data_IF_773581688456
#
_entry.id   IF_773581688456
#
_cell.length_a   1.000
_cell.length_b   1.000
_cell.length_c   1.000
_cell.angle_alpha   90.00
_cell.angle_beta   90.00
_cell.angle_gamma   90.00
#
_symmetry.space_group_name_H-M   'P 1'
#
loop_
_entity.id
_entity.type
_entity.pdbx_description
1 polymer ?
#
# COMPACT_ATOMS: atom_id res chain seq x y z
N UNK A 1 1.79 -56.26 36.10
CA UNK A 1 1.85 -55.36 34.98
C UNK A 1 0.59 -54.36 35.35
N UNK A 2 0.56 -52.78 35.63
CA UNK A 2 0.19 -52.23 35.59
C UNK A 2 0.50 -50.74 35.66
N UNK A 3 0.61 -50.16 34.29
CA UNK A 3 1.21 -48.60 34.55
C UNK A 3 0.69 -47.72 34.48
N UNK A 4 0.65 -46.69 35.56
CA UNK A 4 -0.30 -45.97 35.52
C UNK A 4 1.03 -44.52 34.82
N UNK A 5 -0.16 -44.07 33.57
CA UNK A 5 0.60 -43.06 32.78
C UNK A 5 -0.10 -41.58 33.56
N UNK A 6 0.88 -40.97 34.15
CA UNK A 6 0.48 -39.57 34.56
C UNK A 6 0.43 -38.75 33.22
N UNK A 7 -1.19 -37.97 33.35
CA UNK A 7 -1.47 -37.53 32.04
C UNK A 7 -1.48 -35.99 32.82
N UNK A 8 -0.43 -34.69 32.44
CA UNK A 8 -0.37 -33.97 31.98
C UNK A 8 -1.34 -33.38 31.37
N UNK A 9 -2.39 -32.17 31.93
CA UNK A 9 -3.69 -31.52 31.94
C UNK A 9 -3.12 -30.31 30.86
N UNK A 10 -2.76 -29.50 30.12
CA UNK A 10 -2.14 -28.76 29.40
C UNK A 10 -3.34 -27.59 29.70
N UNK A 11 -2.60 -26.30 30.53
CA UNK A 11 -3.18 -24.95 30.43
C UNK A 11 -4.01 -24.50 29.33
N UNK A 12 -5.51 -24.64 28.82
CA UNK A 12 -5.88 -24.15 28.21
C UNK A 12 -6.18 -22.60 28.01
N UNK A 13 -4.73 -21.82 27.60
CA UNK A 13 -5.22 -20.44 27.76
C UNK A 13 -5.98 -19.51 26.56
N UNK A 14 -7.20 -19.24 27.15
CA UNK A 14 -8.17 -18.99 26.22
C UNK A 14 -7.95 -17.51 26.02
N UNK A 15 -7.39 -17.47 24.44
CA UNK A 15 -7.31 -16.26 24.42
C UNK A 15 -8.73 -15.09 23.82
N UNK A 16 -9.11 -14.49 25.00
CA UNK A 16 -10.77 -13.91 24.70
C UNK A 16 -10.31 -12.66 23.77
N UNK A 17 -10.47 -13.27 22.19
CA UNK A 17 -10.92 -12.01 21.06
C UNK A 17 -12.17 -11.11 21.77
N UNK A 18 -12.26 -10.10 21.74
CA UNK A 18 -13.78 -9.43 21.81
C UNK A 18 -14.27 -9.59 20.87
N UNK A 19 -15.30 -10.36 19.97
CA UNK A 19 -15.73 -10.13 18.57
C UNK A 19 -16.89 -8.56 18.77
N UNK A 20 -16.61 -8.09 18.08
CA UNK A 20 -17.57 -6.20 18.37
C UNK A 20 -18.43 -7.16 17.33
N UNK A 21 -19.58 -6.94 17.79
CA UNK A 21 -21.17 -7.18 16.80
C UNK A 21 -21.46 -6.56 15.96
N UNK A 22 -20.43 -6.96 14.86
CA UNK A 22 -20.20 -6.34 13.52
C UNK A 22 -22.11 -5.90 12.92
N UNK A 23 -22.17 -4.96 12.91
CA UNK A 23 -23.39 -4.51 12.64
C UNK A 23 -23.66 -5.11 10.95
N UNK A 24 -24.95 -5.86 10.23
CA UNK A 24 -25.45 -6.54 9.76
C UNK A 24 -24.90 -5.44 8.01
N UNK A 25 -24.71 -5.86 7.33
CA UNK A 25 -23.74 -5.16 5.92
C UNK A 25 -24.98 -4.98 5.01
N UNK A 26 -25.96 -4.04 5.20
CA UNK A 26 -26.65 -3.04 4.62
C UNK A 26 -26.24 -3.05 2.51
N UNK A 27 -26.86 -3.89 2.05
CA UNK A 27 -26.80 -3.64 0.53
C UNK A 27 -26.86 -2.19 0.27
N UNK A 28 -25.61 -1.43 -0.45
CA UNK A 28 -26.08 -0.33 -0.99
C UNK A 28 -26.36 0.02 -2.43
N UNK A 29 -27.38 0.56 -2.80
CA UNK A 29 -27.47 0.80 -4.29
C UNK A 29 -26.28 1.23 -5.07
N UNK A 30 -26.30 0.82 -6.44
CA UNK A 30 -25.10 1.63 -7.20
C UNK A 30 -25.32 3.24 -6.94
N UNK A 31 -26.90 3.68 -7.33
CA UNK A 31 -27.17 5.16 -7.61
C UNK A 31 -26.63 6.03 -6.59
N UNK A 32 -26.39 5.33 -5.07
CA UNK A 32 -25.49 6.15 -3.92
C UNK A 32 -23.64 6.26 -4.18
N UNK A 33 -23.33 5.96 -5.29
CA UNK A 33 -22.04 6.17 -5.57
C UNK A 33 -21.51 7.79 -5.64
N UNK A 34 -22.57 8.35 -6.32
CA UNK A 34 -22.52 9.94 -5.98
C UNK A 34 -22.31 10.83 -4.48
N UNK A 35 -23.19 9.89 -3.69
CA UNK A 35 -22.81 10.30 -2.12
C UNK A 35 -21.62 9.96 -1.64
N UNK A 36 -21.37 8.92 -1.59
CA UNK A 36 -20.65 8.03 -0.78
C UNK A 36 -19.61 6.89 -1.98
N UNK A 37 -18.53 7.85 -2.62
CA UNK A 37 -17.97 7.10 -4.06
C UNK A 37 -17.01 6.09 -2.68
N UNK A 38 -16.75 6.45 -1.63
CA UNK A 38 -15.23 5.74 -1.36
C UNK A 38 -16.41 4.01 -0.80
N UNK A 39 -17.23 3.82 -0.91
CA UNK A 39 -17.77 2.89 -0.16
C UNK A 39 -18.61 1.46 -1.80
N UNK A 40 -17.98 2.10 -2.64
CA UNK A 40 -17.94 1.14 -3.73
C UNK A 40 -16.90 1.07 -4.51
N UNK A 41 -16.72 0.03 -4.99
CA UNK A 41 -15.67 -0.51 -5.77
C UNK A 41 -16.07 -0.39 -7.28
N UNK A 42 -15.33 0.35 -8.62
CA UNK A 42 -15.32 -0.57 -10.03
C UNK A 42 -14.93 -1.83 -10.33
N UNK A 43 -15.91 -3.02 -11.31
CA UNK A 43 -14.82 -3.84 -11.68
C UNK A 43 -15.59 -4.17 -13.49
N UNK A 44 -14.26 -4.43 -13.75
CA UNK A 44 -14.40 -4.38 -15.04
C UNK A 44 -14.88 -6.35 -15.50
N UNK A 45 -15.92 -6.42 -16.58
CA UNK A 45 -16.60 -7.27 -17.09
C UNK A 45 -16.60 -7.19 -18.34
N UNK A 46 -16.76 -8.94 -19.06
CA UNK A 46 -16.97 -8.95 -20.78
C UNK A 46 -17.95 -7.67 -20.95
N UNK A 47 -19.04 -7.45 -20.39
CA UNK A 47 -20.02 -6.77 -20.52
C UNK A 47 -19.55 -5.15 -20.09
N UNK A 48 -18.52 -4.86 -20.11
CA UNK A 48 -18.08 -2.95 -19.23
C UNK A 48 -17.90 -3.10 -18.05
N UNK A 49 -17.88 -1.82 -17.27
CA UNK A 49 -17.64 -0.93 -16.50
C UNK A 49 -19.08 -1.48 -15.03
N UNK A 50 -19.21 -1.84 -14.29
CA UNK A 50 -20.32 -2.38 -13.45
C UNK A 50 -19.80 -1.58 -11.73
N UNK A 51 -20.78 -0.88 -11.19
CA UNK A 51 -20.09 -0.46 -9.88
C UNK A 51 -21.07 -1.43 -8.91
N UNK A 52 -20.17 -1.59 -7.73
CA UNK A 52 -20.53 -3.17 -6.43
C UNK A 52 -20.13 -2.03 -5.46
N UNK A 53 -20.86 -2.67 -4.12
CA UNK A 53 -20.44 -2.26 -2.75
C UNK A 53 -18.91 -2.81 -2.45
N UNK A 54 -18.22 -2.25 -1.65
CA UNK A 54 -17.08 -2.76 -1.31
C UNK A 54 -17.17 -4.09 -0.59
N UNK A 55 -18.17 -4.34 0.47
CA UNK A 55 -18.72 -5.74 1.05
C UNK A 55 -18.55 -6.83 0.14
N UNK A 56 -19.11 -6.41 -0.92
CA UNK A 56 -19.55 -7.63 -1.88
C UNK A 56 -18.47 -7.69 -2.72
N UNK A 57 -17.27 -7.19 -2.27
CA UNK A 57 -16.26 -7.32 -3.82
C UNK A 57 -15.25 -8.35 -3.47
N UNK A 58 -15.00 -9.25 -4.08
CA UNK A 58 -13.86 -10.18 -4.10
C UNK A 58 -13.44 -10.59 -5.56
N UNK A 59 -12.15 -10.14 -6.04
CA UNK A 59 -11.32 -10.60 -7.10
C UNK A 59 -11.78 -11.79 -7.67
N UNK A 60 -11.99 -11.83 -8.50
CA UNK A 60 -12.68 -12.82 -9.27
C UNK A 60 -14.07 -13.67 -9.41
N UNK A 61 -14.31 -13.64 -7.86
CA UNK A 61 -15.42 -14.65 -7.46
C UNK A 61 -16.95 -13.35 -7.61
N UNK A 62 -16.06 -11.64 -7.85
CA UNK A 62 -17.63 -10.94 -7.71
C UNK A 62 -17.90 -11.14 -9.10
N UNK A 63 -16.77 -11.12 -9.98
CA UNK A 63 -16.89 -10.90 -11.68
C UNK A 63 -17.34 -12.13 -12.20
N UNK A 64 -17.19 -13.59 -11.76
CA UNK A 64 -17.74 -14.64 -11.78
C UNK A 64 -19.49 -14.92 -12.24
N UNK A 65 -19.70 -14.21 -10.65
CA UNK A 65 -21.12 -13.83 -10.27
C UNK A 65 -21.68 -13.54 -10.59
N UNK A 66 -21.04 -12.69 -11.27
CA UNK A 66 -21.68 -11.19 -11.93
C UNK A 66 -22.41 -11.83 -13.61
N UNK A 67 -21.35 -12.60 -14.05
CA UNK A 67 -21.23 -12.62 -15.62
C UNK A 67 -22.27 -13.86 -15.69
N UNK A 68 -22.11 -14.96 -14.50
CA UNK A 68 -23.66 -15.49 -14.53
C UNK A 68 -24.88 -15.15 -14.26
N UNK A 69 -24.81 -14.02 -13.72
CA UNK A 69 -26.49 -13.66 -13.40
C UNK A 69 -26.95 -12.66 -14.50
N UNK A 70 -25.82 -12.16 -15.32
CA UNK A 70 -26.13 -11.59 -17.15
C UNK A 70 -26.24 -12.29 -17.96
N UNK A 71 -25.83 -13.61 -17.84
CA UNK A 71 -25.94 -14.84 -18.77
C UNK A 71 -27.29 -15.42 -18.40
N UNK A 72 -27.62 -15.83 -17.23
CA UNK A 72 -28.60 -16.33 -16.74
C UNK A 72 -29.83 -15.31 -16.86
N UNK A 73 -29.87 -14.23 -16.73
CA UNK A 73 -31.43 -13.18 -17.66
C UNK A 73 -31.14 -12.79 -19.11
N UNK A 74 -30.14 -12.86 -19.63
CA UNK A 74 -30.20 -12.48 -20.85
C UNK A 74 -29.19 -13.37 -21.52
N UNK A 75 -29.78 -14.38 -22.11
CA UNK A 75 -28.69 -15.88 -22.68
C UNK A 75 -28.27 -15.15 -24.32
N UNK A 76 -29.22 -13.98 -25.10
CA UNK A 76 -28.93 -13.42 -25.71
C UNK A 76 -27.96 -12.35 -25.89
N UNK A 77 -27.36 -11.93 -24.71
CA UNK A 77 -26.65 -10.67 -24.39
C UNK A 77 -25.19 -10.49 -25.82
N UNK A 78 -24.68 -11.91 -26.00
CA UNK A 78 -23.80 -12.19 -27.07
C UNK A 78 -24.42 -11.40 -28.54
N UNK A 79 -25.74 -11.39 -28.90
CA UNK A 79 -25.88 -11.10 -30.14
C UNK A 79 -26.58 -10.01 -30.21
N UNK A 80 -27.35 -9.34 -28.67
CA UNK A 80 -27.88 -8.00 -28.79
C UNK A 80 -27.12 -7.32 -27.90
N UNK A 81 -26.88 -6.29 -27.22
CA UNK A 81 -26.00 -5.95 -26.49
C UNK A 81 -27.01 -4.87 -26.29
N UNK A 82 -27.31 -4.81 -24.51
CA UNK A 82 -27.76 -4.09 -23.85
C UNK A 82 -27.32 -2.42 -23.29
N UNK A 83 -28.29 -2.03 -22.81
CA UNK A 83 -28.03 -0.56 -22.14
C UNK A 83 -27.17 -1.23 -20.89
N UNK A 84 -26.25 -0.54 -20.56
CA UNK A 84 -25.48 -0.22 -19.49
C UNK A 84 -26.41 -0.21 -18.30
N UNK A 85 -27.49 0.87 -18.04
CA UNK A 85 -27.98 0.55 -17.10
C UNK A 85 -28.92 -0.59 -16.77
N UNK A 86 -29.72 -1.11 -17.62
CA UNK A 86 -30.25 -2.30 -17.56
C UNK A 86 -29.52 -3.67 -17.15
N UNK A 87 -27.69 -3.63 -17.42
CA UNK A 87 -26.81 -4.02 -16.92
C UNK A 87 -26.58 -4.00 -15.60
N UNK A 88 -26.59 -2.49 -15.10
CA UNK A 88 -26.18 -2.44 -13.33
C UNK A 88 -27.28 -2.41 -12.75
N UNK A 89 -28.81 -2.77 -13.19
CA UNK A 89 -29.87 -2.68 -12.30
C UNK A 89 -29.58 -4.64 -12.07
N UNK A 90 -29.40 -5.32 -12.78
CA UNK A 90 -29.09 -7.04 -12.96
C UNK A 90 -27.97 -6.84 -11.81
N UNK A 91 -26.61 -6.02 -11.86
CA UNK A 91 -26.02 -6.40 -10.92
C UNK A 91 -26.31 -6.03 -9.49
N UNK A 92 -27.30 -5.01 -9.50
CA UNK A 92 -27.26 -4.30 -8.02
C UNK A 92 -28.53 -5.59 -7.64
N UNK A 93 -29.34 -6.20 -8.37
CA UNK A 93 -30.67 -7.34 -8.17
C UNK A 93 -29.47 -8.65 -7.60
N UNK A 94 -28.07 -8.45 -7.99
CA UNK A 94 -27.35 -9.69 -8.09
C UNK A 94 -26.79 -9.67 -6.31
N UNK A 95 -26.72 -8.25 -5.78
CA UNK A 95 -25.89 -7.79 -4.96
C UNK A 95 -26.93 -7.95 -3.58
N UNK A 96 -28.49 -7.94 -3.87
CA UNK A 96 -29.38 -8.16 -2.92
C UNK A 96 -29.17 -9.14 -2.72
N UNK A 97 -29.48 -10.12 -3.58
CA UNK A 97 -29.63 -11.72 -3.44
C UNK A 97 -28.90 -12.71 -2.78
N UNK A 98 -27.35 -11.97 -3.10
CA UNK A 98 -26.13 -13.04 -2.33
C UNK A 98 -25.92 -13.17 -1.14
N UNK A 99 -25.38 -14.36 -0.82
CA UNK A 99 -25.27 -14.60 0.88
C UNK A 99 -23.88 -14.01 0.52
N UNK A 100 -23.46 -12.73 1.49
CA UNK A 100 -22.09 -12.63 1.69
C UNK A 100 -21.07 -13.69 2.48
N UNK A 101 -21.45 -14.77 3.36
CA UNK A 101 -21.19 -15.56 4.01
C UNK A 101 -20.43 -16.91 2.79
N UNK A 102 -20.68 -17.12 1.40
CA UNK A 102 -20.15 -17.90 0.43
C UNK A 102 -18.99 -16.83 -0.12
N UNK A 103 -18.49 -15.17 0.17
CA UNK A 103 -17.42 -15.31 -0.19
C UNK A 103 -16.19 -15.95 0.11
N UNK A 104 -14.97 -15.74 -1.03
CA UNK A 104 -13.69 -16.45 0.07
C UNK A 104 -13.36 -15.15 0.65
N UNK A 105 -12.66 -15.93 1.76
CA UNK A 105 -12.06 -15.24 2.70
C UNK A 105 -10.53 -14.75 2.20
N UNK A 106 -10.28 -13.74 1.78
CA UNK A 106 -8.94 -13.42 1.52
C UNK A 106 -8.29 -13.89 2.57
N UNK A 107 -7.15 -14.45 2.66
CA UNK A 107 -6.05 -15.05 3.17
C UNK A 107 -5.15 -13.76 2.83
N UNK A 108 -4.79 -12.61 4.13
CA UNK A 108 -4.22 -11.69 3.85
C UNK A 108 -2.43 -12.44 3.45
N UNK A 109 -1.92 -12.04 2.32
CA UNK A 109 -0.61 -12.67 2.21
C UNK A 109 0.43 -12.61 3.02
N UNK A 110 0.91 -13.86 3.53
CA UNK A 110 1.66 -14.00 4.64
C UNK A 110 2.96 -13.58 4.54
N UNK A 111 4.27 -13.63 5.29
CA UNK A 111 5.19 -13.01 5.06
C UNK A 111 6.41 -14.39 4.11
N UNK A 112 5.81 -15.90 4.09
CA UNK A 112 6.38 -16.69 3.86
C UNK A 112 6.07 -16.61 2.47
N UNK A 113 4.79 -16.34 2.05
CA UNK A 113 4.02 -15.98 0.78
C UNK A 113 4.80 -15.07 -0.39
N UNK A 114 5.28 -14.29 0.11
CA UNK A 114 5.43 -13.26 -0.07
C UNK A 114 7.15 -13.45 0.06
N UNK A 115 7.85 -13.99 0.51
CA UNK A 115 9.40 -14.31 0.21
C UNK A 115 9.37 -15.62 -0.47
N UNK A 116 8.39 -16.26 -1.14
CA UNK A 116 8.16 -17.62 -2.20
C UNK A 116 8.53 -16.88 -3.58
N UNK A 117 7.46 -15.66 -3.69
CA UNK A 117 7.11 -15.19 -4.90
C UNK A 117 8.25 -14.26 -5.10
N UNK A 118 9.30 -14.17 -4.38
CA UNK A 118 10.24 -13.34 -4.51
C UNK A 118 11.71 -14.27 -4.75
N UNK A 119 11.38 -15.21 -4.61
CA UNK A 119 12.84 -16.81 -4.23
C UNK A 119 12.44 -16.88 -5.51
N UNK A 120 11.05 -17.30 -6.07
CA UNK A 120 10.46 -17.48 -7.71
C UNK A 120 11.18 -16.74 -8.49
N UNK A 121 10.61 -15.65 -8.93
CA UNK A 121 10.87 -14.29 -9.45
C UNK A 121 12.43 -14.27 -9.66
N UNK A 122 13.15 -14.86 -9.23
CA UNK A 122 14.80 -14.69 -8.46
C UNK A 122 15.03 -15.92 -9.60
N UNK A 123 14.11 -17.18 -8.86
CA UNK A 123 14.40 -18.37 -10.09
C UNK A 123 14.41 -18.27 -11.61
N UNK A 124 13.36 -17.59 -11.77
CA UNK A 124 12.89 -17.46 -13.13
C UNK A 124 14.06 -16.68 -13.85
N UNK A 125 15.18 -15.73 -13.26
CA UNK A 125 15.89 -14.66 -14.22
C UNK A 125 16.69 -15.43 -13.94
N UNK A 126 17.46 -16.22 -12.77
CA UNK A 126 18.72 -17.08 -13.33
C UNK A 126 18.16 -17.91 -14.65
N UNK A 127 17.24 -19.01 -14.51
CA UNK A 127 17.24 -19.73 -15.86
C UNK A 127 17.02 -19.12 -16.73
N UNK A 128 16.68 -18.02 -17.10
CA UNK A 128 16.55 -16.88 -18.56
C UNK A 128 18.23 -16.72 -18.94
N UNK A 129 19.68 -16.29 -17.72
CA UNK A 129 20.58 -16.17 -18.05
C UNK A 129 21.31 -17.40 -18.68
N UNK A 130 21.01 -18.57 -18.41
CA UNK A 130 21.68 -19.75 -18.72
C UNK A 130 20.95 -20.59 -20.60
N UNK A 131 20.21 -19.92 -20.99
CA UNK A 131 19.93 -19.67 -22.29
C UNK A 131 20.57 -18.50 -23.12
N UNK A 132 20.97 -18.95 -24.11
CA UNK A 132 21.79 -18.35 -25.37
C UNK A 132 20.85 -17.58 -26.22
N UNK A 133 19.75 -16.65 -25.09
CA UNK A 133 18.87 -15.97 -25.50
C UNK A 133 19.16 -14.83 -26.80
N UNK A 134 18.58 -14.84 -28.14
CA UNK A 134 18.51 -14.10 -29.20
C UNK A 134 17.16 -12.85 -28.33
N UNK A 135 18.15 -12.19 -29.08
CA UNK A 135 17.86 -10.56 -27.46
C UNK A 135 16.75 -9.65 -28.19
N UNK A 136 15.42 -10.11 -27.64
CA UNK A 136 14.15 -9.03 -27.47
C UNK A 136 14.36 -7.89 -26.73
N UNK A 137 15.07 -7.15 -27.32
CA UNK A 137 15.07 -5.95 -25.96
C UNK A 137 14.12 -5.01 -26.72
N UNK A 138 12.82 -5.58 -25.34
CA UNK A 138 11.61 -4.36 -24.68
C UNK A 138 12.02 -3.41 -24.43
N UNK A 139 12.20 -2.09 -25.10
CA UNK A 139 12.97 -0.62 -24.80
C UNK A 139 11.96 -0.35 -23.69
N UNK A 140 11.90 -0.05 -22.41
CA UNK A 140 10.66 0.88 -21.20
C UNK A 140 11.60 1.65 -21.66
N UNK A 141 11.43 3.00 -22.15
CA UNK A 141 11.98 4.21 -22.02
C UNK A 141 11.89 4.58 -20.83
N UNK A 142 13.17 3.99 -20.00
CA UNK A 142 13.32 4.83 -18.95
C UNK A 142 13.42 6.37 -19.17
N UNK A 143 12.78 6.97 -18.14
CA UNK A 143 13.12 8.65 -18.62
C UNK A 143 14.53 9.13 -17.53
N UNK A 144 15.17 9.49 -17.90
CA UNK A 144 16.52 10.07 -17.75
C UNK A 144 16.26 10.68 -16.70
N UNK A 145 16.18 10.07 -15.07
CA UNK A 145 16.39 10.57 -13.93
C UNK A 145 17.95 11.17 -14.13
N UNK A 146 17.95 12.31 -13.88
CA UNK A 146 19.44 13.50 -13.70
C UNK A 146 19.52 13.21 -12.67
N UNK A 147 20.82 11.79 -12.56
CA UNK A 147 21.31 11.46 -11.05
C UNK A 147 22.74 12.30 -10.26
N UNK A 148 22.47 13.16 -9.66
CA UNK A 148 23.52 14.15 -9.11
C UNK A 148 24.59 12.93 -8.75
N UNK A 149 25.69 13.15 -9.04
CA UNK A 149 26.63 12.17 -8.58
C UNK A 149 26.74 11.81 -6.79
N UNK A 150 26.68 12.00 -5.97
CA UNK A 150 26.86 12.44 -5.05
C UNK A 150 25.44 11.91 -4.05
N UNK A 151 25.48 10.13 -4.38
CA UNK A 151 23.90 9.63 -3.66
C UNK A 151 22.52 10.17 -4.45
N UNK A 152 21.61 9.64 -4.45
CA UNK A 152 20.49 9.69 -5.01
C UNK A 152 19.67 10.53 -3.88
N UNK A 153 19.78 12.09 -3.98
CA UNK A 153 19.09 13.17 -3.28
C UNK A 153 17.66 12.76 -3.27
N UNK A 154 17.36 11.92 -2.78
CA UNK A 154 15.37 12.11 -2.18
C UNK A 154 14.93 13.14 -1.86
N UNK A 155 13.10 13.20 -2.39
CA UNK A 155 12.74 14.08 -1.46
C UNK A 155 12.05 13.94 -0.26
N UNK A 156 12.38 12.98 0.46
CA UNK A 156 12.47 12.23 1.80
C UNK A 156 14.02 13.63 2.54
N UNK A 157 14.92 13.61 1.60
CA UNK A 157 16.06 14.35 2.58
C UNK A 157 15.24 16.07 2.06
N UNK A 158 15.16 16.44 1.48
CA UNK A 158 14.48 17.42 1.02
C UNK A 158 13.57 18.25 2.12
N UNK A 159 12.78 17.25 2.77
CA UNK A 159 11.91 17.33 3.65
C UNK A 159 12.76 17.20 5.12
N UNK A 160 13.38 16.70 5.29
CA UNK A 160 14.52 16.90 6.36
C UNK A 160 15.05 18.29 6.44
N UNK A 161 15.32 18.43 5.60
CA UNK A 161 15.99 19.91 5.40
C UNK A 161 15.23 20.96 5.80
N UNK A 162 14.00 20.96 4.74
CA UNK A 162 12.74 21.58 5.55
C UNK A 162 12.53 21.87 6.90
N UNK A 163 12.19 20.61 7.20
CA UNK A 163 11.92 20.50 8.27
C UNK A 163 12.87 20.96 9.54
N UNK A 164 14.19 20.92 9.11
CA UNK A 164 15.08 21.70 10.32
C UNK A 164 15.25 23.21 10.05
N UNK A 165 14.63 23.90 9.32
CA UNK A 165 15.02 25.50 8.54
C UNK A 165 13.53 25.75 9.22
N UNK A 166 12.39 24.90 9.14
CA UNK A 166 11.22 25.65 9.68
C UNK A 166 10.76 25.35 11.14
N UNK A 167 11.32 24.19 11.75
CA UNK A 167 10.77 23.65 13.16
C UNK A 167 11.45 25.11 14.08
N UNK A 168 12.13 25.65 13.92
CA UNK A 168 12.67 26.88 15.31
C UNK A 168 11.78 28.10 15.19
N UNK A 169 10.94 28.27 13.99
CA UNK A 169 9.73 29.19 13.78
C UNK A 169 7.97 28.95 14.68
N UNK A 170 8.02 27.59 14.84
CA UNK A 170 7.08 26.89 15.83
C UNK A 170 7.77 26.80 16.71
N UNK A 171 8.71 27.05 17.70
CA UNK A 171 9.28 26.68 18.60
C UNK A 171 8.31 26.99 19.74
N UNK A 172 6.82 28.10 20.04
CA UNK A 172 6.01 28.31 20.36
C UNK A 172 5.14 27.07 20.89
N UNK A 173 4.87 26.45 19.97
CA UNK A 173 3.39 24.89 19.63
C UNK A 173 3.98 23.66 20.50
N UNK A 174 3.51 23.16 20.81
CA UNK A 174 3.50 22.00 21.14
C UNK A 174 4.22 20.77 19.44
N UNK A 175 4.95 20.50 20.20
CA UNK A 175 5.75 19.18 19.31
C UNK A 175 5.07 18.63 18.46
N UNK A 176 3.83 17.99 18.70
CA UNK A 176 2.99 17.48 17.87
C UNK A 176 2.23 18.33 16.91
N UNK A 177 2.00 19.43 17.53
CA UNK A 177 1.03 20.43 16.85
C UNK A 177 2.02 21.40 15.64
N UNK A 178 3.29 21.45 16.45
CA UNK A 178 4.37 22.28 14.77
C UNK A 178 4.64 21.14 14.23
N UNK A 179 4.81 20.33 14.51
CA UNK A 179 4.91 19.06 13.21
C UNK A 179 3.78 18.91 12.41
N UNK A 180 2.86 18.67 12.47
CA UNK A 180 1.49 18.74 12.03
C UNK A 180 1.54 20.16 11.03
N UNK A 181 1.76 21.02 11.36
CA UNK A 181 1.25 22.54 10.44
C UNK A 181 2.69 22.33 9.21
N UNK A 182 4.25 22.13 10.05
CA UNK A 182 4.95 21.72 9.00
C UNK A 182 4.74 21.05 7.79
N UNK A 183 3.92 19.74 8.43
CA UNK A 183 3.40 18.61 7.57
C UNK A 183 2.38 19.24 6.92
N UNK A 184 1.68 20.34 6.95
CA UNK A 184 0.33 20.99 6.44
C UNK A 184 1.43 21.91 5.04
N UNK A 185 2.39 22.61 5.65
CA UNK A 185 2.57 23.57 4.18
C UNK A 185 3.31 22.79 3.71
N UNK A 186 4.23 21.89 3.69
CA UNK A 186 4.70 20.91 3.08
C UNK A 186 4.02 20.36 1.69
N UNK A 187 2.89 19.99 2.17
CA UNK A 187 2.41 19.49 1.65
C UNK A 187 1.52 19.90 0.18
N UNK A 188 1.39 21.09 0.90
CA UNK A 188 0.78 22.49 0.23
C UNK A 188 1.99 22.85 -0.80
N UNK A 189 3.07 23.00 -1.26
CA UNK A 189 4.19 23.26 -1.60
C UNK A 189 4.09 22.71 -3.26
N UNK A 190 4.52 22.92 -3.97
CA UNK A 190 4.58 21.97 -5.57
C UNK A 190 5.71 22.03 -5.33
N UNK A 191 5.82 20.99 -6.49
CA UNK A 191 6.63 19.67 -6.68
C UNK A 191 8.27 20.82 -7.32
N UNK A 192 7.92 22.01 -7.76
CA UNK A 192 8.94 22.77 -8.15
C UNK A 192 9.80 23.41 -6.78
N UNK A 193 9.17 24.20 -6.21
CA UNK A 193 9.84 24.17 -4.98
C UNK A 193 10.16 23.42 -3.80
N UNK A 194 9.62 22.49 -4.11
CA UNK A 194 10.23 21.28 -3.51
C UNK A 194 11.55 20.60 -4.23
N UNK A 195 11.63 20.57 -5.38
CA UNK A 195 12.82 20.56 -6.01
C UNK A 195 14.09 21.82 -5.58
N UNK A 196 13.56 22.72 -5.39
CA UNK A 196 14.76 23.99 -4.76
C UNK A 196 15.27 23.67 -3.08
N UNK A 197 13.99 22.64 -2.75
CA UNK A 197 15.08 22.39 -1.67
C UNK A 197 15.39 21.32 -1.47
N UNK A 198 15.80 20.60 -2.46
CA UNK A 198 16.34 18.87 -2.54
C UNK A 198 17.60 19.92 -3.53
N UNK A 199 17.65 20.87 -4.35
CA UNK A 199 18.98 21.07 -4.96
C UNK A 199 19.66 21.99 -3.50
N UNK A 200 18.96 22.67 -2.61
CA UNK A 200 19.76 23.81 -1.25
C UNK A 200 20.07 22.34 -0.31
N UNK A 201 19.73 21.46 -0.53
CA UNK A 201 20.34 20.34 0.42
C UNK A 201 21.00 19.52 -0.06
N UNK A 202 20.95 19.45 -1.67
CA UNK A 202 22.48 18.90 -2.55
C UNK A 202 23.63 19.90 -2.00
N UNK A 203 23.64 20.81 -2.04
CA UNK A 203 24.60 21.41 -1.72
C UNK A 203 24.83 21.77 -0.44
N UNK A 204 24.22 21.90 0.40
CA UNK A 204 24.77 21.26 2.09
C UNK A 204 25.87 20.16 2.20
N UNK A 205 25.28 18.92 1.18
CA UNK A 205 26.33 18.07 1.73
C UNK A 205 27.20 18.43 1.04
N UNK A 206 27.65 18.89 -0.29
CA UNK A 206 28.38 19.91 -0.98
C UNK A 206 30.03 20.49 -0.03
N UNK A 207 29.17 20.82 0.56
CA UNK A 207 29.70 21.78 1.84
C UNK A 207 30.37 21.24 3.13
N UNK A 208 30.03 19.59 2.85
CA UNK A 208 30.39 18.76 4.16
C UNK A 208 29.45 18.94 4.93
N UNK A 209 28.20 19.36 4.99
CA UNK A 209 26.81 19.21 6.31
C UNK A 209 26.11 18.35 6.08
N UNK A 210 25.29 17.69 7.04
CA UNK A 210 24.29 16.73 7.25
C UNK A 210 23.88 17.08 8.16
N UNK A 211 22.10 16.59 8.08
CA UNK A 211 21.23 17.17 8.90
C UNK A 211 21.40 15.96 9.95
N UNK A 212 21.14 16.05 11.10
CA UNK A 212 20.86 15.52 12.38
C UNK A 212 20.05 15.83 13.40
N UNK A 213 18.99 15.13 13.32
CA UNK A 213 18.16 15.08 14.12
C UNK A 213 17.32 16.55 14.52
N UNK A 214 17.18 17.30 12.80
CA UNK A 214 16.69 18.69 12.93
C UNK A 214 17.68 19.51 12.84
N UNK A 215 18.58 19.49 13.37
CA UNK A 215 19.67 20.54 12.86
C UNK A 215 20.92 20.15 12.16
N UNK A 216 21.50 21.19 11.51
CA UNK A 216 22.39 21.00 9.95
C UNK A 216 23.69 20.89 11.30
N UNK A 217 24.45 19.51 11.06
CA UNK A 217 25.76 18.95 11.46
C UNK A 217 26.81 19.01 10.98
N UNK A 218 28.17 18.92 11.05
CA UNK A 218 29.15 18.45 10.12
C UNK A 218 29.22 17.27 9.65
N UNK A 219 29.57 16.91 8.62
CA UNK A 219 29.88 15.34 8.35
C UNK A 219 30.43 14.61 9.76
N UNK A 220 31.76 15.15 9.47
CA UNK A 220 32.52 14.45 10.84
C UNK A 220 31.85 14.23 12.36
N UNK A 221 31.38 15.62 12.99
CA UNK A 221 30.46 15.49 14.15
C UNK A 221 29.58 14.28 13.91
N UNK A 222 28.83 13.97 12.25
CA UNK A 222 27.71 12.92 13.03
C UNK A 222 28.29 11.69 12.81
N UNK A 223 29.43 11.72 12.42
CA UNK A 223 30.28 10.41 12.74
C UNK A 223 30.71 9.99 13.75
N UNK A 224 31.43 11.31 14.34
CA UNK A 224 31.54 11.09 16.29
C UNK A 224 30.71 10.95 17.31
N UNK A 225 29.30 11.01 16.54
CA UNK A 225 28.12 10.86 17.15
C UNK A 225 27.47 9.71 16.84
N UNK A 226 27.75 9.05 16.18
CA UNK A 226 27.39 7.97 15.60
C UNK A 226 28.11 6.92 16.37
N UNK A 227 29.85 6.85 16.00
CA UNK A 227 30.33 5.45 16.85
C UNK A 227 30.49 5.96 18.30
N UNK A 228 30.14 6.92 19.12
CA UNK A 228 30.16 7.34 20.76
C UNK A 228 28.61 6.21 20.89
N UNK A 229 27.38 6.28 20.18
CA UNK A 229 26.50 5.27 20.31
C UNK A 229 26.88 4.11 20.42
N UNK A 230 27.21 3.51 19.31
CA UNK A 230 27.98 2.25 19.42
C UNK A 230 28.87 1.48 20.12
N UNK A 231 29.83 2.07 20.80
CA UNK A 231 30.36 2.01 22.07
C UNK A 231 29.33 1.73 23.41
N UNK A 232 28.35 2.66 23.33
CA UNK A 232 27.38 2.46 24.85
C UNK A 232 26.44 1.55 24.27
N UNK A 233 26.27 0.52 23.86
CA UNK A 233 25.42 -0.43 23.35
C UNK A 233 26.18 -1.62 23.51
N UNK A 234 27.55 -1.64 23.20
CA UNK A 234 28.18 -3.09 23.67
C UNK A 234 28.59 -3.19 25.15
N UNK A 235 28.73 -2.57 26.34
CA UNK A 235 29.04 -2.50 27.60
C UNK A 235 27.56 -2.15 28.05
N UNK A 236 26.72 -2.78 27.62
CA UNK A 236 25.20 -3.24 28.42
C UNK A 236 25.24 -4.38 27.74
#
# INVERSE_FOLDING_TARGET
>A
MFRTSKMCYGVLAKAGYRTAASKPIEFLPSRLVVEKPYNFHAIHTNYGWFIIPKPYYAYRWTTLNIHKAIEDRYPDIKEVPRSHEVLQEVVDDWGRTVDISTKPIMTKTTRADIKKQKDEALYRTQLKEDIPSLSISSKQTAVPKKRSRLGTVTFIHAWNYYFSITHPKYSHLDKKESRREIANEWNALTTEEKDDYREAYANLLNDGKDIHKGKIVSREEKLKKQSKKKKKSEDK
#
